data_IF_363291961493
#
_entry.id   IF_363291961493
#
_cell.length_a   1.000
_cell.length_b   1.000
_cell.length_c   1.000
_cell.angle_alpha   90.00
_cell.angle_beta   90.00
_cell.angle_gamma   90.00
#
_symmetry.space_group_name_H-M   'P 1'
#
loop_
_entity.id
_entity.type
_entity.pdbx_description
1 polymer ?
#
# COMPACT_ATOMS: atom_id res chain seq x y z
N UNK A 1 7.49 7.31 -2.15
CA UNK A 1 7.58 6.73 -2.91
C UNK A 1 7.18 5.14 -2.09
N UNK A 2 6.22 4.61 -2.16
CA UNK A 2 5.60 3.81 -1.69
C UNK A 2 6.61 2.08 -1.91
N UNK A 3 7.02 1.65 -1.50
CA UNK A 3 7.98 0.10 -1.87
C UNK A 3 7.89 -0.98 -0.44
N UNK A 4 6.94 -1.89 -1.12
CA UNK A 4 7.14 -3.11 0.12
C UNK A 4 7.54 -4.29 -0.48
N UNK A 5 8.30 -4.63 0.53
CA UNK A 5 8.78 -6.30 -0.44
C UNK A 5 7.43 -7.20 0.37
N UNK A 6 7.20 -7.90 -0.48
CA UNK A 6 6.15 -9.58 -0.38
C UNK A 6 6.24 -10.61 -1.03
N UNK A 7 7.92 -10.76 -1.62
CA UNK A 7 8.23 -12.28 -1.39
C UNK A 7 9.90 -11.92 -1.60
N UNK A 8 10.84 -13.12 -1.26
CA UNK A 8 11.51 -13.50 -1.49
C UNK A 8 12.06 -14.66 -2.43
N UNK A 9 13.33 -14.58 -3.22
CA UNK A 9 14.01 -15.86 -3.88
C UNK A 9 12.64 -16.15 -5.22
N UNK A 10 12.05 -15.40 -5.57
CA UNK A 10 10.77 -15.80 -6.46
C UNK A 10 12.10 -15.68 -7.88
N UNK A 11 11.75 -16.94 -8.83
CA UNK A 11 11.97 -17.02 -10.11
C UNK A 11 11.51 -16.08 -10.97
N UNK A 12 12.02 -15.73 -12.18
CA UNK A 12 11.18 -15.11 -13.30
C UNK A 12 10.09 -15.65 -13.63
N UNK A 13 10.43 -17.11 -13.78
CA UNK A 13 8.82 -17.78 -14.55
C UNK A 13 7.54 -17.38 -13.56
N UNK A 14 7.91 -17.87 -11.91
CA UNK A 14 7.06 -17.52 -10.86
C UNK A 14 6.39 -16.17 -11.17
N UNK A 15 7.31 -15.47 -10.80
CA UNK A 15 7.07 -14.16 -11.36
C UNK A 15 5.81 -13.58 -12.36
N UNK A 16 6.80 -13.95 -13.20
CA UNK A 16 5.52 -14.23 -14.84
C UNK A 16 4.07 -14.60 -14.36
N UNK A 17 4.25 -16.19 -13.81
CA UNK A 17 2.94 -16.33 -13.56
C UNK A 17 1.66 -15.87 -12.78
N UNK A 18 2.47 -15.00 -12.24
CA UNK A 18 2.02 -14.09 -11.52
C UNK A 18 1.16 -13.18 -11.78
N UNK A 19 2.06 -12.29 -12.26
CA UNK A 19 1.57 -11.72 -13.17
C UNK A 19 0.25 -11.71 -14.44
N UNK A 20 -0.01 -12.64 -14.29
CA UNK A 20 -1.31 -13.40 -15.53
C UNK A 20 -2.15 -13.66 -15.11
N UNK A 21 -2.09 -14.13 -13.88
CA UNK A 21 -2.93 -14.79 -12.94
C UNK A 21 -3.54 -13.78 -11.58
N UNK A 22 -3.04 -12.78 -11.39
CA UNK A 22 -3.23 -11.25 -10.59
C UNK A 22 -4.58 -11.12 -11.30
N UNK A 23 -5.59 -10.51 -10.48
CA UNK A 23 -6.64 -9.63 -11.23
C UNK A 23 -5.83 -8.14 -11.28
N UNK A 24 -6.94 -7.65 -11.96
CA UNK A 24 -6.49 -6.27 -12.16
C UNK A 24 -6.17 -5.64 -10.63
N UNK A 25 -5.05 -5.54 -10.21
CA UNK A 25 -5.35 -4.91 -8.91
C UNK A 25 -4.77 -3.66 -8.08
N UNK A 26 -4.65 -3.01 -9.22
CA UNK A 26 -4.16 -1.33 -9.28
C UNK A 26 -2.72 -1.47 -8.31
N UNK A 27 -2.29 -2.38 -8.03
CA UNK A 27 -0.72 -2.37 -7.56
C UNK A 27 -0.14 -2.37 -9.06
N UNK A 28 1.34 -1.88 -9.07
CA UNK A 28 2.25 -2.35 -9.89
C UNK A 28 3.72 -2.92 -8.74
N UNK A 29 3.92 -3.90 -9.79
CA UNK A 29 4.85 -4.65 -9.07
C UNK A 29 6.12 -4.80 -9.79
N UNK A 30 7.37 -4.93 -8.96
CA UNK A 30 8.63 -5.40 -9.49
C UNK A 30 9.38 -5.97 -8.54
N UNK A 31 10.13 -7.11 -9.39
CA UNK A 31 11.17 -8.55 -9.18
C UNK A 31 12.56 -7.05 -9.28
N UNK A 32 13.47 -7.89 -8.17
CA UNK A 32 14.88 -7.17 -8.59
C UNK A 32 15.60 -8.37 -9.14
N UNK A 33 17.12 -8.20 -9.61
CA UNK A 33 17.88 -9.39 -9.57
C UNK A 33 17.90 -10.57 -8.78
N UNK A 34 18.10 -10.16 -7.32
CA UNK A 34 17.95 -11.04 -6.18
C UNK A 34 16.68 -12.08 -6.37
N UNK A 35 15.64 -11.96 -7.04
CA UNK A 35 14.03 -12.81 -6.38
C UNK A 35 13.56 -12.17 -5.98
N UNK A 36 13.72 -10.93 -5.36
CA UNK A 36 13.41 -10.53 -4.18
C UNK A 36 11.62 -9.43 -4.96
N UNK A 37 10.40 -9.45 -4.41
CA UNK A 37 9.29 -8.95 -5.30
C UNK A 37 9.01 -7.89 -4.34
N UNK A 38 8.75 -6.74 -4.46
CA UNK A 38 8.04 -5.54 -4.52
C UNK A 38 6.93 -4.68 -5.06
N UNK A 39 5.90 -4.61 -4.02
CA UNK A 39 4.99 -3.30 -4.37
C UNK A 39 5.50 -1.90 -4.72
N UNK A 40 5.77 -2.02 -5.72
CA UNK A 40 6.05 -0.10 -6.07
C UNK A 40 5.20 0.78 -6.11
N UNK A 41 3.88 0.40 -6.53
CA UNK A 41 3.08 1.48 -7.12
C UNK A 41 1.81 1.02 -6.87
N UNK A 42 0.38 1.48 -6.22
CA UNK A 42 0.02 1.89 -6.02
C UNK A 42 -1.65 2.51 -6.74
N UNK A 43 -2.63 2.59 -7.38
CA UNK A 43 -3.26 2.97 -7.84
C UNK A 43 -4.09 4.29 -6.87
N UNK A 44 -3.66 5.62 -7.22
CA UNK A 44 -3.97 6.67 -6.46
C UNK A 44 -5.41 6.60 -5.55
N UNK A 45 -6.36 6.41 -6.69
CA UNK A 45 -7.40 5.82 -5.98
C UNK A 45 -8.07 5.09 -4.78
N UNK A 46 -6.88 4.14 -5.11
CA UNK A 46 -7.21 3.08 -4.07
C UNK A 46 -6.39 3.32 -2.82
N UNK A 47 -5.41 3.90 -3.05
CA UNK A 47 -4.50 4.45 -1.97
C UNK A 47 -5.25 5.56 -1.02
N UNK A 48 -5.91 6.08 -1.56
CA UNK A 48 -6.66 7.79 -1.54
C UNK A 48 -7.93 7.48 -0.39
N UNK A 49 -8.16 6.27 -1.27
CA UNK A 49 -9.55 5.56 -0.57
C UNK A 49 -9.42 4.93 0.84
N UNK A 50 -8.62 3.80 1.26
CA UNK A 50 -7.82 3.26 2.22
C UNK A 50 -7.38 4.58 3.15
N UNK A 51 -6.75 5.25 2.43
CA UNK A 51 -5.80 6.31 3.77
C UNK A 51 -7.15 7.45 4.30
N UNK A 52 -8.16 7.75 3.48
CA UNK A 52 -8.97 8.61 3.70
C UNK A 52 -10.18 7.40 4.71
N UNK A 53 -10.58 6.42 4.54
CA UNK A 53 -11.34 5.38 5.37
C UNK A 53 -10.53 5.17 7.17
N UNK A 54 -9.21 5.08 6.75
CA UNK A 54 -8.76 5.13 8.23
C UNK A 54 -8.54 6.27 9.30
N UNK A 55 -8.36 7.19 8.36
CA UNK A 55 -8.14 8.67 8.86
C UNK A 55 -10.09 8.75 9.19
N UNK A 56 -10.76 8.61 8.86
CA UNK A 56 -12.47 8.90 9.28
C UNK A 56 -12.60 7.80 10.58
N UNK A 57 -11.96 6.40 10.72
CA UNK A 57 -12.32 5.63 11.68
C UNK A 57 -11.59 6.21 12.93
N UNK A 58 -10.31 7.18 12.69
CA UNK A 58 -9.52 7.80 14.11
C UNK A 58 -9.93 8.93 14.28
N UNK A 59 -10.72 10.19 13.43
CA UNK A 59 -11.48 11.13 13.62
C UNK A 59 -12.81 10.69 14.41
N UNK A 60 -13.11 9.63 14.04
CA UNK A 60 -14.17 9.39 15.00
C UNK A 60 -14.08 8.49 16.20
N UNK A 61 -12.85 7.98 16.60
CA UNK A 61 -12.36 7.36 17.90
C UNK A 61 -11.98 8.96 18.45
N UNK A 62 -11.74 9.83 17.75
CA UNK A 62 -11.50 10.93 18.79
C UNK A 62 -12.43 11.78 18.73
N UNK A 63 -13.57 11.42 18.95
CA UNK A 63 -14.78 11.85 19.25
C UNK A 63 -15.45 13.49 18.50
N UNK A 64 -14.60 13.17 17.17
CA UNK A 64 -14.55 14.54 16.56
C UNK A 64 -13.84 15.74 17.28
N UNK A 65 -13.06 15.70 17.96
CA UNK A 65 -12.06 16.88 18.87
C UNK A 65 -10.94 17.09 17.38
N UNK A 66 -11.11 18.25 16.69
CA UNK A 66 -10.21 18.63 15.79
C UNK A 66 -8.75 18.89 16.08
N UNK A 67 -9.01 20.21 17.28
CA UNK A 67 -7.84 20.95 17.92
C UNK A 67 -7.32 19.74 19.08
N UNK A 68 -5.50 19.36 19.62
CA UNK A 68 -5.43 19.02 20.38
C UNK A 68 -5.82 17.33 20.23
N UNK A 69 -6.34 16.47 19.29
CA UNK A 69 -6.61 15.34 19.11
C UNK A 69 -5.96 14.03 20.25
N UNK A 70 -6.94 13.17 20.63
CA UNK A 70 -5.67 12.41 21.03
C UNK A 70 -4.87 11.60 20.56
N UNK A 71 -5.13 11.29 19.54
CA UNK A 71 -4.64 10.46 18.51
C UNK A 71 -4.39 11.63 17.07
N UNK A 72 -3.05 12.03 16.48
CA UNK A 72 -2.70 12.54 15.55
C UNK A 72 -2.73 11.64 14.38
N UNK A 73 -3.13 12.49 13.23
CA UNK A 73 -4.18 11.76 12.29
C UNK A 73 -2.93 12.36 11.03
N UNK A 74 -1.62 11.67 10.90
CA UNK A 74 -1.04 12.50 9.39
C UNK A 74 -1.30 10.99 8.31
N UNK A 75 -1.30 12.20 7.11
CA UNK A 75 -1.59 11.19 5.68
C UNK A 75 -0.39 11.21 4.94
N UNK A 76 0.95 10.81 5.75
CA UNK A 76 2.25 10.70 5.24
C UNK A 76 1.89 9.35 4.63
N UNK A 77 1.85 9.04 3.45
CA UNK A 77 2.01 7.86 2.79
C UNK A 77 3.60 6.94 2.72
N UNK A 78 3.06 6.13 2.65
CA UNK A 78 4.66 5.26 2.95
C UNK A 78 5.88 5.94 2.34
N UNK A 79 7.05 6.17 2.87
CA UNK A 79 8.15 6.50 2.48
C UNK A 79 9.04 5.98 1.18
#
# INVERSE_FOLDING_TARGET
MFTCKIGSKITLKEYNNFLIRKESSGYKYQRKSNGDVYVIDMSDPEISHVTYLLQRYFELANGGVFSNPPIEIHGDGCT
#
